data_IF_415345342089
#
_entry.id   IF_415345342089
#
_cell.length_a   1.000
_cell.length_b   1.000
_cell.length_c   1.000
_cell.angle_alpha   90.00
_cell.angle_beta   90.00
_cell.angle_gamma   90.00
#
_symmetry.space_group_name_H-M   'P 1'
#
loop_
_entity.id
_entity.type
_entity.pdbx_description
1 polymer ?
#
# COMPACT_ATOMS: atom_id res chain seq x y z
N UNK A 1 -16.00 -8.71 -0.08
CA UNK A 1 -15.93 -7.52 -0.60
C UNK A 1 -14.53 -7.83 -1.01
N UNK A 2 -14.18 -6.66 -2.42
CA UNK A 2 -13.07 -6.54 -3.28
C UNK A 2 -13.38 -4.59 -2.99
N UNK A 3 -12.00 -4.66 -2.58
CA UNK A 3 -11.78 -3.20 -3.56
C UNK A 3 -10.37 -3.02 -3.61
N UNK A 4 -10.17 -2.50 -5.01
CA UNK A 4 -9.06 -2.31 -5.64
C UNK A 4 -8.74 -0.66 -6.76
N UNK A 5 -7.54 -0.52 -6.86
CA UNK A 5 -7.41 0.76 -7.06
C UNK A 5 -6.09 1.13 -7.28
N UNK A 6 -6.13 2.42 -7.50
CA UNK A 6 -5.20 3.36 -7.73
C UNK A 6 -5.42 4.30 -6.67
N UNK A 7 -4.71 4.28 -5.29
CA UNK A 7 -5.16 4.77 -3.71
C UNK A 7 -4.17 6.16 -3.71
N UNK A 8 -3.12 6.56 -4.35
CA UNK A 8 -1.94 7.55 -4.59
C UNK A 8 -1.53 7.75 -3.24
N UNK A 9 -1.27 6.41 -2.55
CA UNK A 9 -0.93 6.24 -1.22
C UNK A 9 -0.16 5.51 -0.99
N UNK A 10 1.21 5.35 -0.13
CA UNK A 10 2.09 4.41 0.27
C UNK A 10 1.29 3.91 1.63
N UNK A 11 1.35 2.29 1.43
CA UNK A 11 0.30 2.01 2.71
C UNK A 11 2.12 1.39 3.63
N UNK A 12 2.70 0.91 3.21
CA UNK A 12 4.46 0.79 4.18
C UNK A 12 5.51 1.44 3.50
N UNK A 13 6.10 2.09 4.13
CA UNK A 13 7.33 2.69 3.96
C UNK A 13 8.61 2.40 3.62
N UNK A 14 8.63 0.99 4.26
CA UNK A 14 10.05 0.40 4.10
C UNK A 14 9.44 -0.73 2.84
N UNK A 15 8.40 -1.50 2.62
CA UNK A 15 8.08 -1.96 1.01
C UNK A 15 7.54 -1.43 0.15
N UNK A 16 6.76 -0.33 0.45
CA UNK A 16 5.87 0.04 -1.05
C UNK A 16 6.81 1.06 -1.85
N UNK A 17 7.79 1.62 -1.02
CA UNK A 17 8.85 2.84 -2.10
C UNK A 17 10.04 2.79 -1.34
N UNK A 18 10.64 2.82 -2.76
CA UNK A 18 12.37 3.29 -2.60
C UNK A 18 12.82 4.38 -1.31
N UNK A 19 11.87 5.21 -1.39
CA UNK A 19 12.01 6.52 -0.51
C UNK A 19 12.61 6.39 0.80
N UNK A 20 13.80 6.97 0.99
CA UNK A 20 14.75 7.15 1.81
C UNK A 20 14.27 8.23 3.21
N UNK A 21 12.89 8.63 3.00
CA UNK A 21 12.70 9.89 3.97
C UNK A 21 11.13 9.19 4.13
N UNK A 22 10.36 9.52 5.51
CA UNK A 22 8.57 9.30 5.60
C UNK A 22 8.22 10.59 4.43
N UNK A 23 7.05 9.63 4.29
CA UNK A 23 6.07 10.15 3.58
C UNK A 23 4.80 11.34 3.84
N UNK A 24 4.50 12.20 3.20
CA UNK A 24 3.70 13.02 4.10
C UNK A 24 2.26 12.32 4.10
N UNK A 25 1.85 11.40 3.55
CA UNK A 25 0.49 10.64 3.41
C UNK A 25 0.37 9.48 4.39
N UNK A 26 1.02 9.78 5.84
CA UNK A 26 1.18 8.43 6.42
C UNK A 26 -0.04 8.76 7.71
N UNK A 27 -1.04 10.17 7.62
CA UNK A 27 -1.97 9.85 7.82
C UNK A 27 -3.15 8.77 7.67
N UNK A 28 -3.16 9.34 6.15
CA UNK A 28 -4.01 8.50 4.90
C UNK A 28 -4.11 7.15 5.32
N UNK A 29 -2.54 6.52 5.12
CA UNK A 29 -2.32 5.28 5.08
C UNK A 29 -2.76 4.47 6.31
N UNK A 30 -2.91 5.07 7.37
CA UNK A 30 -2.75 4.92 8.83
C UNK A 30 -4.76 4.45 9.36
N UNK A 31 -5.29 5.63 8.54
CA UNK A 31 -6.76 5.60 8.48
C UNK A 31 -6.94 4.53 7.68
N UNK A 32 -6.83 4.24 6.73
CA UNK A 32 -6.89 3.34 5.34
C UNK A 32 -6.75 1.73 6.00
N UNK A 33 -5.75 1.81 6.80
CA UNK A 33 -5.29 0.61 7.39
C UNK A 33 -5.71 0.50 8.86
N UNK A 34 -6.53 1.09 9.53
CA UNK A 34 -7.59 0.90 10.76
C UNK A 34 -8.94 0.78 9.93
N UNK A 35 -9.65 1.50 9.26
CA UNK A 35 -10.50 1.05 8.10
C UNK A 35 -10.59 -0.60 7.44
N UNK A 36 -9.44 -0.91 7.39
CA UNK A 36 -9.29 -2.57 6.67
C UNK A 36 -9.46 -3.38 7.74
N UNK A 37 -8.67 -3.19 8.53
CA UNK A 37 -8.33 -3.58 9.99
C UNK A 37 -10.07 -4.04 10.28
N UNK A 38 -11.00 -3.02 10.73
CA UNK A 38 -12.20 -2.94 11.20
C UNK A 38 -13.50 -3.82 10.08
N UNK A 39 -12.98 -4.07 8.90
CA UNK A 39 -13.58 -4.58 7.74
C UNK A 39 -13.25 -5.73 7.51
N UNK A 40 -11.87 -6.72 8.69
CA UNK A 40 -11.27 -7.23 7.94
C UNK A 40 -10.56 -7.48 6.22
N UNK A 41 -10.57 -6.68 6.14
CA UNK A 41 -9.75 -6.29 4.83
C UNK A 41 -7.96 -6.95 5.01
N UNK A 42 -7.22 -7.31 3.95
CA UNK A 42 -6.14 -7.59 3.87
C UNK A 42 -5.65 -7.19 2.11
N UNK A 43 -4.49 -6.79 2.89
CA UNK A 43 -3.37 -6.24 1.18
C UNK A 43 -3.38 -7.55 0.65
N UNK A 44 -3.61 -7.61 -0.60
CA UNK A 44 -3.33 -9.29 -0.67
C UNK A 44 -2.22 -9.61 -1.37
N UNK A 45 -0.82 -8.42 -2.09
CA UNK A 45 0.36 -8.35 -2.46
C UNK A 45 1.25 -9.25 -1.52
N UNK A 46 1.14 -8.19 0.15
CA UNK A 46 1.68 -8.63 1.07
C UNK A 46 1.49 -9.68 1.96
N UNK A 47 -0.27 -9.90 1.54
CA UNK A 47 -0.07 -11.74 2.50
C UNK A 47 0.52 -12.62 1.57
N UNK A 48 0.66 -12.61 0.28
CA UNK A 48 1.40 -13.57 -0.51
C UNK A 48 2.74 -13.20 -0.23
N UNK A 49 3.61 -11.63 -0.25
CA UNK A 49 4.78 -11.74 -0.80
C UNK A 49 5.14 -10.76 0.59
N UNK A 50 5.22 -11.18 1.66
CA UNK A 50 5.34 -10.19 3.19
C UNK A 50 6.67 -9.49 2.76
N UNK A 51 7.98 -9.94 1.81
CA UNK A 51 8.73 -9.44 2.51
C UNK A 51 9.34 -8.43 0.78
N UNK A 52 8.42 -8.74 -0.15
CA UNK A 52 9.14 -8.14 -1.82
C UNK A 52 8.36 -6.21 -1.93
N UNK A 53 9.97 -6.23 -2.46
CA UNK A 53 9.71 -4.20 -2.45
C UNK A 53 9.07 -4.55 -4.25
N UNK A 54 8.20 -4.84 -4.66
CA UNK A 54 7.65 -4.63 -6.28
C UNK A 54 6.63 -3.34 -6.08
N UNK A 55 6.94 -2.56 -7.47
CA UNK A 55 6.04 -1.13 -7.52
C UNK A 55 5.48 -1.16 -8.75
N UNK A 56 4.18 -0.10 -8.26
CA UNK A 56 3.27 0.10 -10.02
C UNK A 56 3.40 1.28 -10.79
N UNK A 57 4.29 2.42 -9.88
CA UNK A 57 4.66 3.85 -10.24
C UNK A 57 5.92 4.14 -10.32
N UNK A 58 6.81 4.71 -11.28
CA UNK A 58 7.84 5.86 -11.25
C UNK A 58 7.54 7.01 -11.13
N UNK A 59 8.08 7.80 -10.43
CA UNK A 59 7.98 9.06 -10.74
C UNK A 59 9.69 9.39 -10.94
N UNK A 60 9.28 10.04 -12.28
CA UNK A 60 10.73 10.82 -13.04
C UNK A 60 11.10 11.81 -12.35
N UNK A 61 10.16 12.70 -11.99
CA UNK A 61 10.76 14.14 -11.61
C UNK A 61 11.09 14.07 -9.81
N UNK A 62 10.75 12.68 -9.29
CA UNK A 62 11.72 12.19 -7.80
C UNK A 62 12.48 11.10 -7.80
N UNK A 63 12.73 10.53 -9.09
CA UNK A 63 13.54 9.19 -9.53
C UNK A 63 13.20 8.44 -8.23
N UNK A 64 11.58 7.96 -8.15
CA UNK A 64 11.31 7.18 -6.58
C UNK A 64 10.31 5.96 -7.63
N UNK A 65 10.37 5.09 -6.86
CA UNK A 65 9.64 3.99 -7.58
C UNK A 65 8.43 4.10 -6.14
N UNK A 66 7.04 3.68 -6.68
CA UNK A 66 6.38 3.54 -5.02
C UNK A 66 4.99 2.51 -5.61
N UNK A 67 4.49 1.81 -4.81
CA UNK A 67 3.67 0.66 -5.06
C UNK A 67 2.33 1.91 -4.62
N UNK A 68 1.69 2.16 -5.62
CA UNK A 68 0.05 3.16 -5.48
C UNK A 68 -1.05 2.29 -5.77
N UNK A 69 -1.25 1.05 -6.30
CA UNK A 69 -2.11 0.38 -6.67
C UNK A 69 -2.15 -0.89 -5.84
N UNK A 70 -3.47 -0.72 -5.37
CA UNK A 70 -3.42 -2.05 -4.32
C UNK A 70 -5.19 -2.99 -4.28
N UNK A 71 -4.98 -3.90 -4.07
CA UNK A 71 -5.98 -5.06 -4.18
C UNK A 71 -6.17 -5.32 -2.81
N UNK A 72 -7.33 -5.09 -2.05
CA UNK A 72 -7.98 -5.55 -0.88
C UNK A 72 -8.90 -6.89 -0.88
N UNK A 73 -8.87 -7.57 -0.11
CA UNK A 73 -9.71 -8.56 0.01
C UNK A 73 -9.87 -8.72 1.24
N UNK A 74 -11.31 -9.43 2.07
CA UNK A 74 -12.31 -9.52 2.72
C UNK A 74 -11.61 -10.82 3.05
N UNK A 75 -10.79 -11.01 4.04
CA UNK A 75 -10.89 -12.43 4.81
C UNK A 75 -11.64 -13.09 5.39
N UNK A 76 -12.27 -13.90 4.21
CA UNK A 76 -13.24 -14.99 5.02
C UNK A 76 -12.51 -15.96 6.13
N UNK A 77 -13.27 -15.61 7.50
CA UNK A 77 -12.93 -16.92 8.71
C UNK A 77 -13.12 -18.27 8.10
#
# INVERSE_FOLDING_TARGET
MIMAGDFNLVMDEELDTRRIRKHKSVKGATLLHQAGVELGLIDVWHFMHPQIKEFTYYSEAHNIYSRLDYIFLNKVK
#
